data_IF_701167192118
#
_entry.id   IF_701167192118
#
_cell.length_a   1.000
_cell.length_b   1.000
_cell.length_c   1.000
_cell.angle_alpha   90.00
_cell.angle_beta   90.00
_cell.angle_gamma   90.00
#
_symmetry.space_group_name_H-M   'P 1'
#
loop_
_entity.id
_entity.type
_entity.pdbx_description
1 polymer ?
#
# COMPACT_ATOMS: atom_id res chain seq x y z
N UNK A 1 -13.41 -21.07 -17.73
CA UNK A 1 -14.01 -20.16 -17.02
C UNK A 1 -13.55 -19.84 -15.31
N UNK A 2 -13.15 -21.13 -14.82
CA UNK A 2 -12.60 -21.00 -13.49
C UNK A 2 -11.18 -20.44 -13.06
N UNK A 3 -10.40 -20.78 -14.68
CA UNK A 3 -8.86 -20.40 -14.69
C UNK A 3 -8.97 -18.72 -14.65
N UNK A 4 -9.70 -18.33 -15.11
CA UNK A 4 -9.47 -16.50 -15.65
C UNK A 4 -10.21 -15.57 -14.83
N UNK A 5 -11.21 -16.40 -13.63
CA UNK A 5 -11.78 -15.81 -12.09
C UNK A 5 -10.34 -15.79 -11.21
N UNK A 6 -9.70 -17.37 -11.08
CA UNK A 6 -8.79 -17.35 -10.40
C UNK A 6 -7.64 -16.05 -10.42
N UNK A 7 -6.78 -16.13 -12.24
CA UNK A 7 -6.32 -15.11 -12.43
C UNK A 7 -6.71 -13.56 -12.45
N UNK A 8 -7.93 -12.98 -12.10
CA UNK A 8 -8.71 -11.50 -11.73
C UNK A 8 -7.95 -11.76 -10.18
N UNK A 9 -8.21 -12.27 -9.27
CA UNK A 9 -7.69 -12.28 -7.99
C UNK A 9 -6.18 -12.19 -7.34
N UNK A 10 -5.29 -12.54 -8.48
CA UNK A 10 -3.88 -12.43 -8.26
C UNK A 10 -3.48 -10.96 -7.98
N UNK A 11 -3.84 -10.19 -8.42
CA UNK A 11 -3.95 -8.57 -7.91
C UNK A 11 -4.53 -8.50 -7.08
N UNK A 12 -5.25 -8.53 -6.23
CA UNK A 12 -6.01 -8.09 -5.37
C UNK A 12 -4.95 -9.21 -4.16
N UNK A 13 -4.57 -9.95 -4.40
CA UNK A 13 -3.47 -11.02 -3.42
C UNK A 13 -2.26 -10.25 -3.14
N UNK A 14 -1.63 -9.82 -4.39
CA UNK A 14 -0.59 -8.87 -4.42
C UNK A 14 -0.40 -8.00 -3.68
N UNK A 15 -1.46 -7.28 -3.57
CA UNK A 15 -2.15 -5.34 -3.23
C UNK A 15 -2.05 -5.88 -1.49
N UNK A 16 -3.07 -6.86 -1.03
CA UNK A 16 -3.52 -7.25 0.63
C UNK A 16 -2.30 -7.61 0.87
N UNK A 17 -1.44 -8.39 0.60
CA UNK A 17 -0.05 -8.76 0.83
C UNK A 17 0.65 -7.73 1.21
N UNK A 18 0.81 -6.92 0.28
CA UNK A 18 1.79 -5.60 0.60
C UNK A 18 1.51 -4.76 1.49
N UNK A 19 0.11 -4.37 1.45
CA UNK A 19 -0.58 -3.27 2.35
C UNK A 19 -0.61 -4.00 4.11
N UNK A 20 -0.47 -5.36 4.36
CA UNK A 20 -0.53 -6.17 5.49
C UNK A 20 1.12 -6.44 5.69
N UNK A 21 1.74 -6.70 4.91
CA UNK A 21 3.36 -6.87 5.14
C UNK A 21 3.99 -5.82 5.08
N UNK A 22 4.16 -4.88 4.74
CA UNK A 22 5.32 -4.09 4.02
C UNK A 22 4.18 -2.67 4.86
N UNK A 23 3.10 -2.45 4.79
CA UNK A 23 2.29 -1.18 5.58
C UNK A 23 1.97 -1.33 7.09
N UNK A 24 1.83 -2.89 7.79
CA UNK A 24 0.56 -2.93 9.00
C UNK A 24 2.37 -3.45 9.73
N UNK A 25 2.20 -4.33 9.18
CA UNK A 25 3.00 -5.76 10.59
C UNK A 25 4.48 -4.92 10.60
N UNK A 26 5.11 -4.54 9.29
CA UNK A 26 6.39 -4.16 8.99
C UNK A 26 6.84 -2.38 10.44
N UNK A 27 5.70 -1.66 9.85
CA UNK A 27 5.79 -0.27 10.59
C UNK A 27 5.44 -0.72 12.38
N UNK A 28 4.41 -1.50 12.74
CA UNK A 28 4.69 -2.24 14.19
C UNK A 28 4.95 -2.61 14.50
N UNK A 29 5.95 -3.32 14.11
CA UNK A 29 6.61 -4.52 14.37
C UNK A 29 8.04 -3.12 14.56
N UNK A 30 8.62 -2.30 13.84
CA UNK A 30 9.63 -1.71 14.10
C UNK A 30 9.09 -0.80 15.30
N UNK A 31 7.92 0.13 15.17
CA UNK A 31 7.42 0.99 16.11
C UNK A 31 8.02 -0.12 17.76
N UNK A 32 7.47 -1.32 17.73
CA UNK A 32 7.79 -2.10 18.96
C UNK A 32 9.55 -2.50 18.94
N UNK A 33 10.32 -2.66 18.20
CA UNK A 33 11.52 -3.02 18.55
C UNK A 33 12.45 -1.61 18.49
N UNK A 34 11.81 -0.37 18.64
CA UNK A 34 12.86 0.83 18.42
C UNK A 34 13.45 0.99 17.04
N UNK A 35 13.07 -0.19 16.33
CA UNK A 35 13.89 0.07 14.66
C UNK A 35 13.37 0.65 14.08
N UNK A 36 12.66 1.74 14.29
CA UNK A 36 12.02 3.03 13.02
C UNK A 36 12.76 3.08 12.11
N UNK A 37 14.15 3.79 11.89
CA UNK A 37 15.62 4.15 11.23
C UNK A 37 15.69 3.00 10.41
N UNK A 38 15.04 1.82 10.08
CA UNK A 38 15.92 0.77 8.95
C UNK A 38 14.81 -0.20 8.64
N UNK A 39 13.30 -0.13 9.60
CA UNK A 39 12.66 -1.41 8.86
C UNK A 39 11.45 -0.31 8.05
N UNK A 40 11.03 0.85 8.26
CA UNK A 40 10.40 1.84 7.92
C UNK A 40 11.03 2.06 6.27
N UNK A 41 12.33 2.60 6.02
CA UNK A 41 12.53 2.77 4.96
C UNK A 41 12.50 1.49 3.77
N UNK A 42 13.04 0.36 4.60
CA UNK A 42 12.82 -0.82 3.54
C UNK A 42 11.59 -1.29 3.01
N UNK A 43 10.25 -0.99 4.41
CA UNK A 43 8.97 -1.31 4.16
C UNK A 43 8.78 -0.55 2.96
N UNK A 44 8.94 0.72 2.71
CA UNK A 44 8.76 1.83 1.45
C UNK A 44 9.21 1.07 0.16
N UNK A 45 10.60 0.93 0.62
CA UNK A 45 11.09 0.48 -0.72
C UNK A 45 10.19 -1.04 -1.42
N UNK A 46 10.53 -1.69 -0.70
CA UNK A 46 9.75 -2.94 -1.14
C UNK A 46 8.12 -2.55 -1.34
N UNK A 47 6.99 -1.84 -0.43
CA UNK A 47 5.95 -1.56 -1.11
C UNK A 47 5.76 -0.69 -2.40
N UNK A 48 6.94 -0.04 -2.46
CA UNK A 48 7.20 1.01 -4.04
C UNK A 48 7.18 -0.53 -4.93
N UNK A 49 7.99 -0.92 -5.14
CA UNK A 49 8.72 -2.17 -5.65
C UNK A 49 7.56 -2.91 -6.19
N UNK A 50 6.20 -3.21 -5.09
CA UNK A 50 5.05 -4.44 -5.58
C UNK A 50 4.02 -3.55 -6.29
N UNK A 51 4.10 -2.10 -5.86
CA UNK A 51 3.28 -1.01 -6.46
C UNK A 51 3.72 -1.26 -8.41
N UNK A 52 4.80 -0.63 -8.11
CA UNK A 52 5.49 -0.45 -9.47
C UNK A 52 5.56 -1.87 -10.48
N UNK A 53 5.75 -3.34 -9.83
CA UNK A 53 5.17 -4.39 -10.64
C UNK A 53 3.96 -4.23 -11.00
N UNK A 54 2.82 -4.15 -10.13
CA UNK A 54 1.45 -4.17 -10.48
C UNK A 54 1.04 -3.34 -11.72
N UNK A 55 1.73 -1.64 -11.43
CA UNK A 55 1.57 -0.63 -12.20
C UNK A 55 2.26 -1.51 -13.94
N UNK A 56 3.48 -1.91 -14.12
CA UNK A 56 4.05 -2.41 -14.94
C UNK A 56 3.01 -3.42 -15.92
N UNK A 57 2.72 -4.57 -15.11
CA UNK A 57 1.65 -5.26 -15.13
C UNK A 57 0.26 -5.17 -15.72
N UNK A 58 0.07 -3.72 -15.28
CA UNK A 58 -1.70 -3.22 -15.42
C UNK A 58 -1.47 -2.53 -16.38
N UNK A 59 -0.12 -2.01 -17.32
CA UNK A 59 0.03 -1.19 -18.30
C UNK A 59 0.55 -1.99 -20.39
N UNK A 60 1.75 -3.03 -19.50
CA UNK A 60 2.41 -3.80 -20.58
C UNK A 60 1.75 -5.00 -20.62
N UNK A 61 0.82 -5.83 -20.02
CA UNK A 61 0.69 -7.06 -19.92
C UNK A 61 -0.98 -7.15 -20.24
N UNK A 62 -1.22 -7.23 -22.03
CA UNK A 62 -2.67 -7.23 -22.34
C UNK A 62 -3.00 -8.82 -22.46
N UNK A 63 -3.87 -8.84 -21.35
CA UNK A 63 -4.97 -10.56 -21.02
C UNK A 63 -6.21 -10.04 -21.38
N UNK A 64 -6.94 -11.13 -21.26
CA UNK A 64 -8.51 -11.13 -21.58
C UNK A 64 -9.24 -9.85 -20.93
N UNK A 65 -9.98 -8.91 -21.57
CA UNK A 65 -10.50 -7.89 -21.10
C UNK A 65 -10.94 -8.03 -19.63
N UNK A 66 -11.20 -9.00 -18.91
CA UNK A 66 -11.55 -9.18 -17.88
C UNK A 66 -10.72 -9.02 -16.69
N UNK A 67 -9.23 -9.40 -17.10
CA UNK A 67 -8.28 -9.77 -16.16
C UNK A 67 -7.73 -7.88 -16.48
N UNK A 68 -7.65 -7.69 -17.57
CA UNK A 68 -6.99 -6.19 -17.39
C UNK A 68 -8.10 -5.24 -17.06
N UNK A 69 -9.29 -5.45 -16.75
CA UNK A 69 -10.25 -4.36 -15.70
C UNK A 69 -9.84 -4.32 -14.18
N UNK A 70 -9.83 -5.79 -13.95
CA UNK A 70 -9.54 -6.21 -12.44
C UNK A 70 -7.88 -5.33 -12.36
N UNK A 71 -6.65 -5.37 -13.07
CA UNK A 71 -5.52 -5.10 -12.85
C UNK A 71 -5.74 -3.18 -12.98
N UNK A 72 -6.67 -2.78 -13.60
CA UNK A 72 -7.09 -0.93 -13.63
C UNK A 72 -7.66 -0.77 -12.11
N UNK A 73 -8.52 -1.69 -11.95
CA UNK A 73 -9.37 -1.52 -10.72
C UNK A 73 -8.33 -1.09 -9.60
N UNK A 74 -7.16 -2.67 -9.33
CA UNK A 74 -6.42 -2.66 -8.20
C UNK A 74 -5.58 -1.88 -8.32
N UNK A 75 -4.89 -1.09 -9.88
CA UNK A 75 -4.31 0.41 -10.08
C UNK A 75 -4.67 1.93 -9.38
N UNK A 76 -6.27 1.65 -9.67
CA UNK A 76 -7.01 2.85 -8.84
C UNK A 76 -6.41 2.97 -7.43
N UNK A 77 -7.09 1.93 -6.70
CA UNK A 77 -6.37 1.94 -5.28
C UNK A 77 -5.14 1.91 -4.94
N UNK A 78 -4.18 1.59 -5.51
CA UNK A 78 -2.75 1.74 -5.32
C UNK A 78 -2.28 2.91 -5.18
N UNK A 79 -3.28 4.18 -6.62
CA UNK A 79 -2.59 5.33 -6.42
C UNK A 79 -3.10 6.35 -5.30
N UNK A 80 -4.61 5.27 -4.41
CA UNK A 80 -4.74 6.26 -2.81
C UNK A 80 -3.70 6.25 -2.15
N UNK A 81 -3.49 4.51 -2.11
CA UNK A 81 -2.08 4.50 -1.36
C UNK A 81 -0.81 5.54 -1.81
N UNK A 82 -0.25 5.50 -2.63
CA UNK A 82 0.50 6.55 -3.44
C UNK A 82 0.72 8.14 -2.95
N UNK A 83 -0.56 8.46 -3.34
CA UNK A 83 -1.32 9.90 -2.34
C UNK A 83 -0.72 9.82 -1.18
N UNK A 84 -1.43 8.50 -0.20
CA UNK A 84 -0.65 8.81 1.50
C UNK A 84 0.17 9.01 1.54
N UNK A 85 1.48 7.79 0.70
CA UNK A 85 2.56 8.04 0.84
C UNK A 85 3.45 9.29 0.85
N UNK A 86 3.13 10.09 -0.53
CA UNK A 86 2.88 11.49 -0.54
C UNK A 86 3.22 12.55 0.25
N UNK A 87 1.76 12.39 0.89
CA UNK A 87 1.21 12.97 2.11
C UNK A 87 2.70 12.33 3.63
N UNK A 88 2.48 11.77 4.00
CA UNK A 88 3.42 11.03 4.81
C UNK A 88 5.13 11.18 4.48
N UNK A 89 5.39 11.17 3.54
CA UNK A 89 7.18 11.80 2.80
C UNK A 89 6.95 12.68 3.73
N UNK A 90 5.93 14.15 3.20
CA UNK A 90 6.05 15.50 3.05
C UNK A 90 5.74 15.91 4.49
N UNK A 91 5.31 14.81 5.36
CA UNK A 91 5.78 15.35 6.73
C UNK A 91 6.78 14.71 7.15
N UNK A 92 7.55 13.72 7.18
CA UNK A 92 8.74 13.41 7.65
C UNK A 92 10.21 13.96 7.31
N UNK A 93 9.50 14.82 5.98
CA UNK A 93 10.71 15.64 5.35
C UNK A 93 10.48 16.89 6.22
N UNK A 94 9.64 17.50 6.17
CA UNK A 94 9.00 18.68 7.06
C UNK A 94 10.03 18.32 8.66
N UNK A 95 9.60 16.92 9.13
CA UNK A 95 9.88 16.97 10.49
C UNK A 95 11.75 16.68 10.65
N UNK A 96 12.11 15.87 9.32
CA UNK A 96 14.11 16.20 9.35
C UNK A 96 14.24 17.58 9.63
N UNK A 97 13.66 18.38 8.57
CA UNK A 97 14.11 19.96 8.20
C UNK A 97 14.03 20.65 9.76
N UNK A 98 12.65 20.75 10.53
CA UNK A 98 12.81 20.97 12.13
C UNK A 98 13.89 20.73 12.64
N UNK A 99 13.90 19.57 12.64
CA UNK A 99 15.27 18.82 13.89
C UNK A 99 16.02 19.20 13.29
N UNK A 100 16.92 19.88 12.21
CA UNK A 100 18.04 19.85 11.85
C UNK A 100 18.50 21.70 12.21
N UNK A 101 17.09 22.27 12.71
CA UNK A 101 17.57 23.65 13.51
C UNK A 101 17.47 23.68 15.33
N UNK A 102 17.62 22.48 15.32
CA UNK A 102 17.16 21.56 17.04
C UNK A 102 18.96 21.35 16.97
N UNK A 103 19.53 22.84 18.30
CA UNK A 103 20.97 22.62 18.61
C UNK A 103 21.17 21.64 19.51
N UNK A 104 19.68 21.21 20.37
CA UNK A 104 19.58 20.47 21.95
C UNK A 104 19.71 18.99 21.44
N UNK A 105 20.84 18.17 21.31
CA UNK A 105 21.14 16.59 20.94
C UNK A 105 19.89 15.97 21.42
N UNK A 106 19.69 16.18 22.86
CA UNK A 106 19.12 15.21 23.58
C UNK A 106 17.58 15.84 23.33
N UNK A 107 16.76 16.91 23.07
CA UNK A 107 15.41 17.36 22.38
C UNK A 107 15.51 17.09 20.94
N UNK A 108 16.38 16.77 20.44
CA UNK A 108 16.96 16.15 18.78
C UNK A 108 15.80 14.52 18.99
N UNK A 109 16.73 13.93 19.85
CA UNK A 109 16.41 12.60 19.64
C UNK A 109 15.01 11.89 20.41
N UNK A 110 14.84 13.09 20.84
CA UNK A 110 13.16 12.79 21.75
C UNK A 110 12.23 13.31 20.20
N UNK A 111 12.33 14.67 19.22
CA UNK A 111 11.95 14.81 18.80
C UNK A 111 11.63 13.95 17.24
N UNK A 112 13.13 13.29 16.73
CA UNK A 112 12.77 12.24 15.95
C UNK A 112 11.76 11.39 16.16
N UNK A 113 11.67 10.43 17.43
CA UNK A 113 11.16 9.38 17.71
C UNK A 113 9.57 9.55 17.51
N UNK A 114 9.20 10.87 18.56
CA UNK A 114 7.66 11.61 18.07
C UNK A 114 7.41 11.69 16.96
N UNK A 115 7.92 12.14 15.94
CA UNK A 115 7.77 13.11 14.72
C UNK A 115 7.47 12.00 13.68
N UNK A 116 8.05 10.47 13.62
CA UNK A 116 8.19 9.62 13.21
C UNK A 116 7.07 8.98 12.99
N UNK A 117 6.66 8.96 14.37
CA UNK A 117 5.62 7.85 14.82
C UNK A 117 4.01 8.95 14.58
N UNK A 118 4.18 10.05 14.35
CA UNK A 118 3.44 11.00 13.55
C UNK A 118 3.13 11.22 12.32
N UNK A 119 4.26 10.80 12.03
CA UNK A 119 4.43 10.53 10.24
C UNK A 119 4.16 9.29 9.77
N UNK A 120 3.62 8.24 10.61
CA UNK A 120 3.40 6.49 10.15
C UNK A 120 1.54 6.67 10.37
N UNK A 121 0.86 7.75 10.89
CA UNK A 121 -0.51 7.58 11.52
C UNK A 121 -0.99 7.57 10.51
N UNK A 122 -1.18 8.93 9.41
CA UNK A 122 -2.23 8.90 8.27
C UNK A 122 -1.94 7.31 7.01
N UNK A 123 -0.37 7.18 6.79
CA UNK A 123 -0.47 6.03 5.86
C UNK A 123 -1.40 4.91 6.66
N UNK A 124 -1.38 4.43 8.07
CA UNK A 124 -2.24 3.41 8.94
C UNK A 124 -3.41 3.73 8.65
N UNK A 125 -4.25 4.77 8.99
CA UNK A 125 -5.26 5.54 8.55
C UNK A 125 -5.90 5.09 7.13
N UNK A 126 -4.82 5.39 6.67
CA UNK A 126 -5.68 5.10 4.60
C UNK A 126 -5.59 3.40 4.54
N UNK A 127 -4.42 2.65 4.50
CA UNK A 127 -4.09 1.71 4.67
C UNK A 127 -5.10 0.40 4.93
N UNK A 128 -6.02 0.85 6.20
CA UNK A 128 -6.79 -0.03 7.24
C UNK A 128 -7.31 -0.66 6.03
N UNK A 129 -8.59 0.77 5.68
CA UNK A 129 -9.82 0.75 5.07
C UNK A 129 -9.39 0.05 3.43
N UNK A 130 -8.24 0.74 3.26
CA UNK A 130 -7.97 -0.06 1.47
C UNK A 130 -8.10 -1.41 1.70
N UNK A 131 -7.50 -1.94 2.73
CA UNK A 131 -7.29 -3.46 2.79
C UNK A 131 -8.50 -4.58 3.66
N UNK A 132 -8.93 -3.50 4.15
CA UNK A 132 -10.80 -4.16 4.10
C UNK A 132 -10.99 -3.93 3.13
N UNK A 133 -11.45 -3.35 1.94
CA UNK A 133 -11.95 -3.02 1.05
C UNK A 133 -11.53 -4.52 0.22
N UNK A 134 -10.01 -3.94 0.04
CA UNK A 134 -9.99 -5.47 -1.28
C UNK A 134 -9.88 -6.68 -0.41
N UNK A 135 -9.97 -6.82 0.61
CA UNK A 135 -10.28 -8.33 0.95
C UNK A 135 -11.89 -8.81 0.40
N UNK A 136 -12.50 -7.82 1.09
CA UNK A 136 -14.00 -7.70 0.59
C UNK A 136 -14.09 -7.93 -1.16
N UNK A 137 -13.47 -7.11 -1.55
CA UNK A 137 -13.68 -7.32 -3.60
C UNK A 137 -13.12 -8.63 -3.69
N UNK A 138 -12.19 -9.19 -2.99
CA UNK A 138 -11.33 -10.63 -3.42
C UNK A 138 -12.41 -11.62 -2.95
N UNK A 139 -13.15 -11.52 -1.62
CA UNK A 139 -14.10 -12.39 -1.49
C UNK A 139 -15.26 -12.41 -2.18
N UNK A 140 -15.66 -11.26 -3.09
CA UNK A 140 -17.15 -11.18 -3.47
C UNK A 140 -16.60 -12.11 -4.94
N UNK A 141 -15.16 -11.29 -5.52
CA UNK A 141 -14.66 -12.63 -6.81
C UNK A 141 -15.00 -14.31 -6.27
N UNK A 142 -13.96 -14.51 -5.23
CA UNK A 142 -14.10 -16.11 -5.11
C UNK A 142 -15.29 -16.65 -5.04
N UNK A 143 -16.46 -15.88 -4.35
CA UNK A 143 -18.02 -16.53 -4.09
C UNK A 143 -18.88 -16.39 -5.79
N UNK A 144 -18.18 -16.13 -7.27
CA UNK A 144 -18.41 -16.12 -8.14
C UNK A 144 -19.57 -14.63 -8.44
N UNK A 145 -19.51 -13.91 -7.21
CA UNK A 145 -20.68 -12.57 -7.22
C UNK A 145 -20.36 -11.12 -7.94
N UNK A 146 -19.53 -11.75 -8.51
CA UNK A 146 -18.68 -10.33 -9.77
C UNK A 146 -18.88 -10.85 -11.02
N UNK A 147 -20.53 -10.72 -11.63
CA UNK A 147 -20.11 -10.47 -12.89
C UNK A 147 -19.74 -8.99 -13.15
N UNK A 148 -18.66 -8.86 -13.72
CA UNK A 148 -18.46 -7.53 -14.11
C UNK A 148 -19.45 -6.62 -15.30
N UNK A 149 -20.17 -5.72 -14.45
CA UNK A 149 -21.24 -4.60 -15.18
C UNK A 149 -20.81 -4.72 -16.45
N UNK A 150 -21.37 -5.54 -17.53
CA UNK A 150 -21.45 -4.83 -19.05
C UNK A 150 -21.02 -5.62 -19.48
N UNK A 151 -19.99 -6.70 -19.53
CA UNK A 151 -19.49 -7.70 -20.72
C UNK A 151 -20.33 -9.05 -20.68
N UNK A 152 -21.54 -9.24 -21.39
CA UNK A 152 -22.03 -10.22 -21.81
C UNK A 152 -20.66 -11.15 -22.56
N UNK A 153 -19.94 -12.21 -22.52
CA UNK A 153 -20.03 -13.34 -23.88
C UNK A 153 -20.95 -13.49 -24.45
N UNK A 154 -20.85 -12.67 -25.92
CA UNK A 154 -21.64 -13.44 -27.01
C UNK A 154 -21.56 -14.99 -26.93
#
# INVERSE_FOLDING_TARGET
MLNEQARAVIPHQLLVFNLLVFNLLLPIGSLLMGLETILLPIAIVCSLSVILYIWYRSKHVHQTPLINAHWHIVWKRCRIVLIAYCISISIELLSTLMISFQKDPQLRSIMMIAFTRIAIVPTLLVVTPLLISSTIAMSKVRRGKLKVAGITPQ
#
